data_IF_983055133949
#
_entry.id   IF_983055133949
#
_cell.length_a   1.000
_cell.length_b   1.000
_cell.length_c   1.000
_cell.angle_alpha   90.00
_cell.angle_beta   90.00
_cell.angle_gamma   90.00
#
_symmetry.space_group_name_H-M   'P 1'
#
loop_
_entity.id
_entity.type
_entity.pdbx_description
1 polymer ?
#
# COMPACT_ATOMS: atom_id res chain seq x y z
N UNK A 1 0.96 -59.39 -29.50
CA UNK A 1 0.88 -59.70 -28.22
C UNK A 1 -0.99 -59.69 -28.21
N UNK A 2 -1.61 -60.43 -28.13
CA UNK A 2 -3.06 -59.85 -28.29
C UNK A 2 -3.38 -59.90 -26.73
N UNK A 3 -4.21 -59.16 -25.76
CA UNK A 3 -4.77 -59.03 -24.94
C UNK A 3 -6.23 -59.79 -24.30
N UNK A 4 -6.04 -60.55 -23.07
CA UNK A 4 -7.55 -61.38 -22.90
C UNK A 4 -8.03 -60.09 -21.92
N UNK A 5 -9.36 -60.20 -22.56
CA UNK A 5 -10.54 -59.93 -21.65
C UNK A 5 -11.67 -60.81 -21.92
N UNK A 6 -11.85 -61.38 -20.52
CA UNK A 6 -13.09 -61.82 -20.33
C UNK A 6 -14.05 -61.32 -19.88
N UNK A 7 -15.69 -61.10 -20.46
CA UNK A 7 -16.11 -60.48 -19.20
C UNK A 7 -16.97 -61.62 -18.61
N UNK A 8 -17.00 -61.22 -16.99
CA UNK A 8 -17.64 -61.23 -16.18
C UNK A 8 -19.47 -61.86 -16.29
N UNK A 9 -19.58 -62.97 -16.34
CA UNK A 9 -21.01 -63.33 -16.49
C UNK A 9 -21.82 -62.98 -15.50
N UNK A 10 -23.29 -62.76 -15.58
CA UNK A 10 -24.48 -61.94 -14.94
C UNK A 10 -24.75 -63.19 -14.53
N UNK A 11 -25.49 -63.61 -13.00
CA UNK A 11 -26.20 -64.08 -12.93
C UNK A 11 -27.12 -63.28 -12.07
N UNK A 12 -28.33 -63.52 -12.77
CA UNK A 12 -29.38 -63.62 -11.94
C UNK A 12 -30.04 -64.66 -11.03
N UNK A 13 -30.88 -64.13 -10.26
CA UNK A 13 -31.00 -65.04 -9.18
C UNK A 13 -32.55 -64.39 -9.10
N UNK A 14 -33.90 -64.53 -9.40
CA UNK A 14 -35.19 -64.35 -8.76
C UNK A 14 -35.74 -65.61 -7.70
N UNK A 15 -36.05 -64.85 -6.80
CA UNK A 15 -36.52 -65.98 -6.06
C UNK A 15 -37.72 -65.02 -5.02
N UNK A 16 -39.18 -65.25 -5.22
CA UNK A 16 -40.24 -64.74 -4.17
C UNK A 16 -40.60 -65.12 -3.03
N UNK A 17 -40.69 -64.41 -2.39
CA UNK A 17 -42.34 -64.06 -1.16
C UNK A 17 -41.63 -64.50 0.80
N UNK A 18 -42.25 -64.10 1.38
CA UNK A 18 -42.63 -63.10 2.04
C UNK A 18 -43.00 -62.43 3.25
N UNK A 19 -43.55 -61.41 3.11
CA UNK A 19 -43.56 -60.24 4.60
C UNK A 19 -43.42 -60.76 5.99
N UNK A 20 -42.64 -60.04 7.20
CA UNK A 20 -43.42 -59.11 8.22
C UNK A 20 -42.63 -58.05 8.57
N UNK A 21 -42.72 -57.27 9.25
CA UNK A 21 -42.28 -55.84 9.32
C UNK A 21 -42.10 -55.82 11.02
N UNK A 22 -40.36 -55.50 11.28
CA UNK A 22 -40.19 -55.53 12.58
C UNK A 22 -39.35 -54.17 12.43
N UNK A 23 -40.26 -52.88 12.82
CA UNK A 23 -39.33 -52.18 13.92
C UNK A 23 -38.01 -51.33 13.70
N UNK A 24 -37.85 -50.56 12.32
CA UNK A 24 -36.62 -49.74 12.60
C UNK A 24 -36.15 -48.71 14.28
N UNK A 25 -35.83 -49.37 15.19
CA UNK A 25 -35.06 -48.44 16.39
C UNK A 25 -33.92 -47.74 15.52
N UNK A 26 -33.98 -46.35 15.40
CA UNK A 26 -33.12 -45.44 15.07
C UNK A 26 -31.54 -45.47 16.12
N UNK A 27 -30.53 -46.12 15.83
CA UNK A 27 -29.70 -45.85 16.86
C UNK A 27 -29.36 -45.38 17.14
N UNK A 28 -29.36 -44.40 18.50
CA UNK A 28 -29.04 -42.97 18.73
C UNK A 28 -26.89 -42.91 18.83
N UNK A 29 -26.69 -42.25 18.61
CA UNK A 29 -25.47 -41.54 18.92
C UNK A 29 -24.64 -41.76 17.49
N UNK A 30 -24.17 -40.56 16.87
CA UNK A 30 -23.22 -39.43 17.21
C UNK A 30 -22.97 -38.38 16.60
N UNK A 31 -23.68 -37.34 17.08
CA UNK A 31 -23.55 -35.88 17.09
C UNK A 31 -22.59 -35.10 16.97
N UNK A 32 -21.26 -35.55 15.94
CA UNK A 32 -20.37 -34.64 15.75
C UNK A 32 -20.48 -33.18 15.31
N UNK A 33 -20.71 -32.85 15.95
CA UNK A 33 -19.85 -31.16 16.19
C UNK A 33 -18.57 -31.32 15.78
N UNK A 34 -17.96 -32.17 14.91
CA UNK A 34 -16.96 -31.92 14.22
C UNK A 34 -17.20 -30.35 13.43
N UNK A 35 -17.11 -29.29 13.58
CA UNK A 35 -17.19 -27.74 12.45
C UNK A 35 -16.08 -28.64 11.51
N UNK A 36 -16.07 -28.48 10.49
CA UNK A 36 -15.43 -29.40 9.43
C UNK A 36 -14.09 -28.66 9.37
N UNK A 37 -13.28 -29.48 9.36
CA UNK A 37 -11.59 -29.33 9.94
C UNK A 37 -11.27 -28.50 8.53
N UNK A 38 -11.89 -28.79 7.36
CA UNK A 38 -11.52 -27.58 5.93
C UNK A 38 -11.79 -26.26 6.03
N UNK A 39 -12.99 -26.13 7.08
CA UNK A 39 -13.80 -24.60 7.49
C UNK A 39 -12.66 -23.76 8.71
N UNK A 40 -12.20 -25.10 9.45
CA UNK A 40 -11.46 -24.49 10.74
C UNK A 40 -10.10 -23.95 10.18
N UNK A 41 -9.83 -24.84 9.32
CA UNK A 41 -8.46 -24.37 8.83
C UNK A 41 -8.61 -22.80 7.40
N UNK A 42 -9.80 -22.49 6.92
CA UNK A 42 -9.90 -21.23 6.23
C UNK A 42 -10.27 -20.05 7.48
N UNK A 43 -11.02 -20.27 8.54
CA UNK A 43 -10.55 -19.25 9.62
C UNK A 43 -9.33 -19.13 9.83
N UNK A 44 -8.42 -19.89 10.46
CA UNK A 44 -7.73 -19.90 11.19
C UNK A 44 -6.23 -19.08 9.50
N UNK A 45 -6.35 -19.55 7.87
CA UNK A 45 -5.92 -18.69 7.11
C UNK A 45 -6.40 -17.59 7.23
N UNK A 46 -7.53 -17.18 6.89
CA UNK A 46 -8.39 -15.56 7.34
C UNK A 46 -7.99 -14.86 8.44
N UNK A 47 -7.83 -15.72 9.52
CA UNK A 47 -6.70 -14.58 10.77
C UNK A 47 -5.72 -14.29 10.47
N UNK A 48 -4.49 -15.11 9.93
CA UNK A 48 -3.40 -14.83 9.57
C UNK A 48 -3.31 -13.59 8.22
N UNK A 49 -4.02 -13.67 7.19
CA UNK A 49 -3.95 -12.88 6.34
C UNK A 49 -4.51 -11.72 6.80
N UNK A 50 -5.97 -11.28 7.49
CA UNK A 50 -5.75 -10.55 8.05
C UNK A 50 -5.32 -9.70 9.22
N UNK A 51 -4.63 -10.48 9.78
CA UNK A 51 -3.34 -9.87 11.15
C UNK A 51 -2.10 -9.68 9.94
N UNK A 52 -1.56 -10.05 8.90
CA UNK A 52 -0.69 -9.81 7.59
C UNK A 52 -0.73 -8.07 7.42
N UNK A 53 -2.24 -8.31 7.06
CA UNK A 53 -3.00 -7.11 6.46
C UNK A 53 -2.75 -5.91 7.06
N UNK A 54 -3.21 -5.94 8.46
CA UNK A 54 -3.40 -4.87 9.46
C UNK A 54 -2.03 -4.21 9.86
N UNK A 55 -0.62 -5.63 10.11
CA UNK A 55 0.99 -5.28 10.11
C UNK A 55 1.11 -4.14 8.90
N UNK A 56 0.90 -4.72 7.65
CA UNK A 56 0.84 -3.70 6.11
C UNK A 56 0.54 -2.43 6.21
N UNK A 57 -0.30 -2.60 7.02
CA UNK A 57 -0.90 -1.25 6.78
C UNK A 57 -0.05 -0.30 8.05
N UNK A 58 -0.06 -0.59 9.19
CA UNK A 58 0.72 0.26 10.31
C UNK A 58 2.06 0.36 9.42
N UNK A 59 2.69 -0.85 8.59
CA UNK A 59 3.95 -0.18 8.16
C UNK A 59 3.65 0.85 6.61
N UNK A 60 2.99 1.03 5.95
CA UNK A 60 2.59 1.63 5.49
C UNK A 60 2.27 2.94 6.05
N UNK A 61 1.51 3.11 7.27
CA UNK A 61 1.26 4.48 7.59
C UNK A 61 2.68 5.24 8.36
N UNK A 62 3.35 4.25 8.74
CA UNK A 62 5.02 4.67 9.46
C UNK A 62 5.86 4.97 7.62
N UNK A 63 5.66 4.43 6.69
CA UNK A 63 6.41 5.19 5.37
C UNK A 63 5.69 6.35 4.94
N UNK A 64 4.30 6.58 5.00
CA UNK A 64 3.62 7.92 4.83
C UNK A 64 4.34 8.52 5.87
N UNK A 65 4.01 8.43 6.88
CA UNK A 65 4.72 9.30 8.05
C UNK A 65 6.02 9.86 8.02
N UNK A 66 6.69 9.10 7.38
CA UNK A 66 8.15 9.24 7.32
C UNK A 66 8.75 10.46 6.06
N UNK A 67 7.72 9.98 4.77
CA UNK A 67 7.43 10.77 4.23
C UNK A 67 6.79 12.08 4.25
N UNK A 68 5.73 12.21 4.93
CA UNK A 68 5.25 13.51 5.28
C UNK A 68 6.28 14.61 6.66
N UNK A 69 7.28 13.58 7.02
CA UNK A 69 8.12 14.28 7.66
C UNK A 69 9.41 14.31 7.04
N UNK A 70 9.45 14.06 5.65
CA UNK A 70 10.26 14.81 4.98
C UNK A 70 10.04 16.13 4.23
N UNK A 71 10.17 17.17 5.22
CA UNK A 71 9.45 18.30 4.81
C UNK A 71 10.72 19.36 3.69
N UNK A 72 11.16 19.69 2.76
CA UNK A 72 11.80 19.93 1.95
C UNK A 72 12.00 21.65 2.87
N UNK A 73 13.86 21.30 3.38
CA UNK A 73 13.90 22.28 4.55
C UNK A 73 14.19 24.08 3.31
N UNK A 74 13.68 24.95 4.26
CA UNK A 74 13.26 26.13 3.37
C UNK A 74 14.52 26.28 2.21
N UNK A 75 15.79 26.03 2.24
CA UNK A 75 16.54 26.30 1.52
C UNK A 75 15.86 25.27 0.18
N UNK A 76 15.90 24.55 0.19
CA UNK A 76 14.88 23.58 -0.80
C UNK A 76 14.03 24.31 -1.40
N UNK A 77 12.97 24.61 -0.88
CA UNK A 77 11.91 25.76 -1.04
C UNK A 77 12.20 26.77 -2.22
N UNK A 78 13.14 27.48 -1.21
CA UNK A 78 13.55 28.16 -1.71
C UNK A 78 14.28 28.38 -3.06
N UNK A 79 14.99 27.39 -3.41
CA UNK A 79 15.88 26.96 -4.87
C UNK A 79 15.01 26.52 -5.79
N UNK A 80 13.96 26.00 -5.39
CA UNK A 80 12.82 25.36 -6.40
C UNK A 80 11.79 27.17 -6.59
N UNK A 81 12.23 27.42 -5.80
CA UNK A 81 11.17 29.08 -6.58
C UNK A 81 12.40 29.67 -7.45
N UNK A 82 13.61 30.02 -7.51
CA UNK A 82 14.30 30.29 -8.31
C UNK A 82 14.61 29.26 -9.74
N UNK A 83 13.95 28.15 -9.20
CA UNK A 83 14.47 27.04 -10.66
C UNK A 83 13.16 27.50 -11.52
N UNK A 84 11.81 27.97 -10.66
CA UNK A 84 10.49 28.44 -11.35
C UNK A 84 10.67 29.28 -12.41
N UNK A 85 11.86 30.66 -12.13
CA UNK A 85 11.91 31.62 -12.50
C UNK A 85 13.06 31.95 -13.88
N UNK A 86 13.80 30.03 -14.16
CA UNK A 86 14.41 30.51 -15.31
C UNK A 86 15.72 31.05 -15.45
N UNK A 87 16.02 31.36 -14.40
CA UNK A 87 17.36 31.77 -14.13
C UNK A 87 18.35 31.56 -14.54
N UNK A 88 19.85 32.07 -15.17
CA UNK A 88 20.84 31.15 -15.24
C UNK A 88 21.13 30.34 -13.57
N UNK A 89 21.93 29.24 -13.87
CA UNK A 89 22.05 28.40 -12.82
C UNK A 89 23.01 28.92 -11.96
N UNK A 90 23.84 29.98 -12.55
CA UNK A 90 25.29 31.17 -11.89
C UNK A 90 24.14 32.25 -11.06
N UNK A 91 23.36 32.73 -11.22
CA UNK A 91 22.78 33.63 -10.49
C UNK A 91 21.42 32.91 -9.37
N UNK A 92 21.02 31.53 -9.64
CA UNK A 92 20.56 31.05 -8.57
C UNK A 92 21.53 30.61 -7.37
N UNK A 93 22.60 30.20 -7.81
CA UNK A 93 23.69 30.05 -6.63
C UNK A 93 23.61 31.47 -6.42
N UNK A 94 24.16 32.74 -7.03
CA UNK A 94 24.27 33.48 -6.23
C UNK A 94 23.57 34.20 -5.34
N UNK A 95 22.16 33.86 -5.74
CA UNK A 95 21.00 34.48 -4.84
C UNK A 95 20.94 33.53 -3.93
N UNK A 96 21.49 31.98 -3.81
CA UNK A 96 20.87 30.91 -2.39
C UNK A 96 22.21 31.40 -1.62
N UNK A 97 23.23 31.28 -2.33
CA UNK A 97 24.47 32.54 -1.24
C UNK A 97 24.44 34.03 -0.38
N UNK A 98 23.56 34.60 -1.24
CA UNK A 98 23.25 35.70 -0.63
C UNK A 98 21.89 35.41 0.38
N UNK A 99 21.21 34.50 0.20
CA UNK A 99 20.05 34.06 1.08
C UNK A 99 21.12 33.00 2.53
N UNK A 100 21.63 32.30 2.04
CA UNK A 100 22.61 31.73 3.06
C UNK A 100 23.12 32.89 4.19
N UNK A 101 23.96 33.66 3.65
CA UNK A 101 24.83 34.84 4.38
C UNK A 101 23.81 35.80 5.14
N UNK A 102 22.48 36.40 4.66
CA UNK A 102 21.87 36.83 5.10
C UNK A 102 20.13 36.65 5.28
N UNK A 103 20.17 35.99 5.94
CA UNK A 103 18.73 35.09 6.50
C UNK A 103 17.79 35.93 6.41
N UNK A 104 17.89 37.41 6.48
CA UNK A 104 16.14 38.29 6.71
C UNK A 104 15.72 38.79 5.14
N UNK A 105 16.95 38.86 4.35
CA UNK A 105 16.78 39.09 2.76
C UNK A 105 15.84 37.52 2.40
N UNK A 106 16.49 36.64 2.86
CA UNK A 106 15.73 35.08 2.37
C UNK A 106 13.87 35.25 3.19
N UNK A 107 13.73 35.51 4.32
CA UNK A 107 12.05 36.03 4.88
C UNK A 107 11.90 36.89 3.74
N UNK A 108 12.02 37.96 3.53
CA UNK A 108 11.80 39.05 2.66
C UNK A 108 11.34 38.14 1.43
N UNK A 109 12.23 37.36 1.01
CA UNK A 109 11.82 36.52 -0.53
C UNK A 109 10.85 36.10 -0.28
N UNK A 110 10.63 35.27 0.59
CA UNK A 110 9.54 34.38 1.06
C UNK A 110 7.88 35.18 1.22
N UNK A 111 8.45 36.37 1.84
CA UNK A 111 6.20 36.91 2.05
C UNK A 111 5.80 37.81 0.86
N UNK A 112 7.23 37.48 -0.52
CA UNK A 112 6.10 37.72 -1.86
C UNK A 112 5.46 36.69 -2.16
N UNK A 113 4.06 37.62 -2.79
CA UNK A 113 3.09 36.77 -2.97
C UNK A 113 2.87 36.23 -4.27
N UNK A 114 3.51 37.36 -5.63
CA UNK A 114 3.32 37.19 -6.56
C UNK A 114 4.74 36.02 -7.39
N UNK A 115 5.07 35.84 -8.15
CA UNK A 115 5.78 35.08 -8.98
C UNK A 115 6.67 36.70 -9.50
N UNK A 116 6.34 37.72 -10.27
CA UNK A 116 6.79 38.91 -10.68
C UNK A 116 7.25 39.56 -9.82
N UNK A 117 6.55 39.69 -8.18
CA UNK A 117 7.11 40.40 -6.74
C UNK A 117 8.73 39.84 -6.85
N UNK A 118 8.48 38.47 -6.61
CA UNK A 118 9.46 37.35 -6.37
C UNK A 118 10.75 37.63 -7.32
N UNK A 119 10.69 37.72 -8.60
CA UNK A 119 11.38 38.02 -10.10
C UNK A 119 12.05 39.14 -10.01
N UNK A 120 11.32 40.27 -9.52
CA UNK A 120 11.98 41.49 -8.84
C UNK A 120 12.59 41.93 -8.47
N UNK A 121 12.43 41.06 -6.83
CA UNK A 121 13.57 40.91 -6.02
C UNK A 121 14.28 40.36 -6.18
N UNK A 122 14.40 39.49 -6.77
CA UNK A 122 15.95 38.06 -7.27
C UNK A 122 16.36 39.39 -8.35
N UNK A 123 16.01 40.26 -9.31
CA UNK A 123 16.63 41.08 -10.03
C UNK A 123 17.67 42.05 -9.39
N UNK A 124 16.63 42.77 -8.10
CA UNK A 124 17.28 43.42 -7.37
C UNK A 124 18.15 43.32 -6.50
N UNK A 125 18.44 41.84 -6.22
CA UNK A 125 19.42 41.20 -5.44
C UNK A 125 20.66 41.25 -6.27
N UNK A 126 20.63 41.02 -7.21
CA UNK A 126 21.53 40.62 -8.66
C UNK A 126 22.24 41.59 -9.67
N UNK A 127 21.11 43.07 -9.26
CA UNK A 127 22.01 44.08 -9.71
C UNK A 127 22.51 45.03 -8.82
N UNK A 128 22.98 44.62 -7.65
CA UNK A 128 23.79 45.15 -6.57
C UNK A 128 23.07 46.30 -5.54
N UNK A 129 21.60 46.57 -5.36
CA UNK A 129 21.33 46.92 -4.93
C UNK A 129 21.20 46.87 -3.20
N UNK A 130 22.00 45.77 -2.64
CA UNK A 130 22.75 45.36 -1.46
C UNK A 130 23.53 45.29 -1.53
N UNK A 131 24.58 45.29 -1.55
CA UNK A 131 26.20 45.54 -1.78
C UNK A 131 26.63 46.16 -0.68
N UNK A 132 26.24 46.64 0.48
CA UNK A 132 26.95 47.46 1.71
C UNK A 132 28.00 46.13 2.67
#
# INVERSE_FOLDING_TARGET
MPGNFSPLSVKQTDYNQPMHPTSSQPLSKKRSRSGDPIVRSMDRFANVMKNAMEKSNDTLDKFCQVLAKSKMSENQVIANDLLKMQLPLSDQVRVMQKFMHKPEVAEIFKTQQSEEQKLQFVASLLCRVFDD
#
